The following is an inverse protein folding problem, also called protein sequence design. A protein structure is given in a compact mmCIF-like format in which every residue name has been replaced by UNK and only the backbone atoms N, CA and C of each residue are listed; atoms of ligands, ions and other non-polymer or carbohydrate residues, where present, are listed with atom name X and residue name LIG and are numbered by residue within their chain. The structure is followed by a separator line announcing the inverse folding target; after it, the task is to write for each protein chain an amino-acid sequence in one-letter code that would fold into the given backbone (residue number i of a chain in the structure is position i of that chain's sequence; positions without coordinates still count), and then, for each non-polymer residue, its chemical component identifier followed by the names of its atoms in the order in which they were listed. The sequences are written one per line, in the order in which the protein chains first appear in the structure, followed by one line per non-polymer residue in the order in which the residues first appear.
data_IF_117151432994
#
_entry.id   IF_117151432994
#
_cell.length_a   1.000
_cell.length_b   1.000
_cell.length_c   1.000
_cell.angle_alpha   90.00
_cell.angle_beta   90.00
_cell.angle_gamma   90.00
#
_symmetry.space_group_name_H-M   'P 1'
#
loop_
_entity.id
_entity.type
_entity.pdbx_description
1 polymer ?
#
# COMPACT_ATOMS: atom_id res chain seq x y z
N UNK A 1 12.64 23.18 -2.93
CA UNK A 1 12.79 21.06 -4.33
C UNK A 1 12.38 20.70 -3.30
N UNK A 2 10.61 20.49 -3.07
CA UNK A 2 9.66 19.67 -2.53
C UNK A 2 10.28 18.00 -3.09
N UNK A 3 11.05 17.42 -2.23
CA UNK A 3 10.77 15.98 -2.57
C UNK A 3 9.72 15.14 -2.21
N UNK A 4 8.75 15.39 -3.48
CA UNK A 4 8.46 14.74 -3.91
C UNK A 4 9.05 13.61 -3.76
N UNK A 5 9.31 12.66 -2.85
CA UNK A 5 9.45 11.24 -2.48
C UNK A 5 8.61 10.27 -3.15
N UNK A 6 7.89 10.25 -3.97
CA UNK A 6 7.21 9.65 -4.70
C UNK A 6 7.66 8.38 -3.96
N UNK A 7 6.33 7.77 -3.31
CA UNK A 7 6.42 7.06 -2.61
C UNK A 7 6.64 5.65 -3.02
N UNK A 8 8.15 5.48 -2.88
CA UNK A 8 8.27 4.15 -3.48
C UNK A 8 7.91 3.08 -2.90
N UNK A 9 6.91 2.30 -3.69
CA UNK A 9 6.25 1.76 -3.34
C UNK A 9 6.31 0.63 -4.74
N UNK A 10 5.68 -1.00 -4.43
CA UNK A 10 6.13 -1.80 -5.16
C UNK A 10 4.39 -2.48 -5.57
N UNK A 11 3.73 -2.34 -6.96
CA UNK A 11 2.92 -3.20 -6.99
C UNK A 11 2.66 -4.62 -6.87
N UNK A 12 1.89 -5.07 -5.62
CA UNK A 12 2.00 -6.71 -5.36
C UNK A 12 0.68 -6.60 -6.24
N UNK A 13 0.56 -7.83 -6.91
CA UNK A 13 -0.66 -8.64 -7.33
C UNK A 13 -0.37 -10.34 -7.30
N UNK A 14 -1.90 -10.57 -6.61
CA UNK A 14 -1.60 -11.94 -6.35
C UNK A 14 -2.97 -12.59 -6.79
N UNK A 15 -3.09 -13.49 -6.92
CA UNK A 15 -4.54 -14.73 -7.75
C UNK A 15 -4.19 -15.45 -9.14
N UNK A 16 -5.32 -15.91 -9.40
CA UNK A 16 -5.10 -17.36 -10.35
C UNK A 16 -5.44 -16.41 -11.85
N UNK A 17 -6.14 -15.27 -11.47
CA UNK A 17 -6.10 -14.24 -12.69
C UNK A 17 -4.94 -13.36 -13.52
N UNK A 18 -3.88 -13.64 -12.84
CA UNK A 18 -2.93 -12.59 -12.78
C UNK A 18 -2.27 -12.67 -14.19
N UNK A 19 -1.94 -13.51 -14.81
CA UNK A 19 -2.17 -14.07 -16.43
C UNK A 19 -2.49 -13.05 -17.40
N UNK A 20 -3.66 -12.16 -16.90
CA UNK A 20 -4.43 -11.66 -17.78
C UNK A 20 -4.35 -9.97 -17.64
N UNK A 21 -3.48 -9.93 -16.75
CA UNK A 21 -3.01 -8.54 -16.17
C UNK A 21 -2.03 -8.08 -16.91
N UNK A 22 -2.40 -6.94 -17.82
CA UNK A 22 -0.83 -6.45 -19.00
C UNK A 22 -0.26 -5.87 -18.84
N UNK A 23 0.92 -5.22 -19.29
CA UNK A 23 1.59 -4.44 -18.63
C UNK A 23 0.49 -3.26 -18.49
N UNK A 24 -0.06 -2.95 -19.65
CA UNK A 24 -1.16 -1.47 -19.40
C UNK A 24 -1.84 -0.88 -18.40
N UNK A 25 -2.70 -2.73 -18.35
CA UNK A 25 -3.14 -2.53 -16.49
C UNK A 25 -2.61 -2.58 -15.84
N UNK A 26 -1.09 -2.85 -15.65
CA UNK A 26 -0.48 -2.32 -14.11
C UNK A 26 0.07 -1.32 -13.91
N UNK A 27 0.15 -0.64 -15.16
CA UNK A 27 0.34 1.43 -15.03
C UNK A 27 -0.58 1.33 -14.71
N UNK A 28 -1.89 1.24 -15.48
CA UNK A 28 -3.00 1.57 -14.88
C UNK A 28 -3.71 1.36 -12.89
N UNK A 29 -3.50 0.09 -12.78
CA UNK A 29 -3.94 0.07 -11.55
C UNK A 29 -3.03 0.88 -10.64
N UNK A 30 -1.31 0.74 -10.82
CA UNK A 30 -0.47 1.46 -10.19
C UNK A 30 -0.71 2.75 -10.09
N UNK A 31 -1.40 4.01 -11.19
CA UNK A 31 -2.01 5.02 -11.05
C UNK A 31 -3.00 5.28 -10.53
N UNK A 32 -3.74 4.05 -9.86
CA UNK A 32 -5.15 4.34 -9.50
C UNK A 32 -4.74 4.28 -8.01
N UNK A 33 -3.48 3.08 -7.78
CA UNK A 33 -3.69 3.38 -6.34
C UNK A 33 -2.85 4.67 -6.28
N UNK A 34 -1.84 5.31 -6.48
CA UNK A 34 -1.37 6.95 -6.39
C UNK A 34 -2.38 7.46 -6.39
N UNK A 35 -3.31 7.50 -7.13
CA UNK A 35 -4.69 8.27 -7.15
C UNK A 35 -5.56 8.51 -5.58
N UNK A 36 -5.26 7.02 -4.91
CA UNK A 36 -6.47 6.75 -4.05
C UNK A 36 -5.37 6.07 -2.81
N UNK A 37 -4.72 7.06 -2.10
CA UNK A 37 -3.78 6.77 -1.18
C UNK A 37 -4.59 6.32 -0.14
N UNK A 38 -6.03 5.86 0.45
CA UNK A 38 -6.48 5.46 1.10
C UNK A 38 -6.76 4.41 1.35
N UNK A 39 -6.56 3.71 -0.38
CA UNK A 39 -7.28 2.54 -0.71
C UNK A 39 -5.62 1.11 -0.78
N UNK A 40 -6.50 0.40 0.50
CA UNK A 40 -5.14 -0.66 0.59
C UNK A 40 -5.20 -1.46 -0.50
N UNK A 41 -6.25 -1.97 -0.87
CA UNK A 41 -6.20 -3.17 -2.13
C UNK A 41 -7.44 -2.89 -3.03
N UNK A 42 -6.83 -3.12 -4.11
CA UNK A 42 -7.85 -2.94 -5.60
C UNK A 42 -7.69 -4.42 -5.53
N UNK A 43 -9.45 -5.05 -6.59
CA UNK A 43 -9.67 -6.19 -6.09
C UNK A 43 -9.96 -6.47 -7.65
N UNK A 44 -9.28 -7.33 -8.33
CA UNK A 44 -10.12 -7.40 -10.11
C UNK A 44 -10.70 -8.80 -10.26
N UNK A 45 -11.69 -9.10 -11.33
CA UNK A 45 -12.19 -9.82 -11.49
C UNK A 45 -11.70 -10.40 -12.79
N UNK A 46 -10.87 -11.26 -13.22
CA UNK A 46 -10.82 -12.00 -14.42
C UNK A 46 -11.49 -12.88 -15.10
N UNK A 47 -11.89 -13.65 -15.90
CA UNK A 47 -12.29 -14.92 -16.57
C UNK A 47 -11.66 -15.91 -16.16
N UNK A 48 -10.30 -15.86 -15.65
CA UNK A 48 -9.48 -17.00 -14.85
C UNK A 48 -9.37 -16.60 -12.99
N UNK A 49 -10.08 -15.77 -12.81
CA UNK A 49 -10.18 -15.72 -11.38
C UNK A 49 -10.10 -14.60 -11.22
N UNK A 50 -10.01 -14.31 -9.89
CA UNK A 50 -9.27 -13.28 -8.99
C UNK A 50 -7.81 -12.93 -8.92
N UNK A 51 -7.85 -11.56 -8.96
CA UNK A 51 -6.39 -10.90 -8.80
C UNK A 51 -6.76 -9.97 -7.70
N UNK A 52 -5.97 -9.72 -6.73
CA UNK A 52 -5.91 -9.14 -5.07
C UNK A 52 -4.45 -7.84 -5.77
N UNK A 53 -4.75 -7.02 -5.66
CA UNK A 53 -3.76 -5.97 -6.02
C UNK A 53 -3.21 -4.75 -4.96
N UNK A 54 -2.38 -4.85 -4.66
CA UNK A 54 -2.02 -3.83 -3.24
C UNK A 54 -0.42 -3.00 -3.28
N UNK A 55 0.30 -2.21 -2.30
CA UNK A 55 1.01 -1.42 -2.46
C UNK A 55 2.02 -2.43 -1.77
N UNK A 56 2.79 -3.00 -2.04
CA UNK A 56 4.13 -3.30 -1.13
C UNK A 56 5.13 -2.29 -0.60
N UNK A 57 5.47 -1.81 0.19
CA UNK A 57 6.21 -0.80 0.81
C UNK A 57 7.31 -1.80 1.19
N UNK A 58 8.47 -0.47 0.92
CA UNK A 58 9.98 -1.44 1.63
C UNK A 58 10.20 -1.62 3.08
N UNK A 59 10.56 -2.47 3.79
CA UNK A 59 10.46 -2.89 4.83
C UNK A 59 11.16 -1.87 5.82
N UNK A 60 12.15 -1.05 5.41
CA UNK A 60 12.66 0.25 6.27
C UNK A 60 11.75 1.10 6.79
N UNK A 61 10.34 1.30 5.63
CA UNK A 61 9.51 2.27 6.22
C UNK A 61 8.56 1.49 7.27
N UNK A 62 8.43 0.03 7.30
CA UNK A 62 8.11 -0.34 8.33
C UNK A 62 8.85 -0.18 9.49
N UNK A 63 9.84 -0.42 9.81
CA UNK A 63 10.52 -0.06 10.63
C UNK A 63 10.34 1.73 11.13
N UNK A 64 10.25 2.57 10.28
CA UNK A 64 10.08 3.76 10.61
C UNK A 64 8.57 3.85 11.30
N UNK A 65 7.53 3.20 10.88
CA UNK A 65 6.35 3.25 11.47
C UNK A 65 6.49 3.06 12.76
N UNK A 66 6.93 1.71 13.27
CA UNK A 66 7.31 1.36 14.52
C UNK A 66 7.97 2.21 14.98
N UNK A 67 9.15 2.99 14.73
CA UNK A 67 9.52 4.24 15.77
C UNK A 67 8.87 5.23 15.79
N UNK A 68 7.79 5.30 14.77
CA UNK A 68 6.97 6.99 15.23
C UNK A 68 5.60 6.74 15.86
N UNK A 69 5.51 5.29 15.92
CA UNK A 69 4.25 4.79 17.12
C UNK A 69 5.00 4.61 18.67
N UNK A 70 6.24 4.42 18.58
CA UNK A 70 6.75 4.45 19.88
C UNK A 70 6.63 6.09 20.39
N UNK A 71 7.58 6.87 19.67
CA UNK A 71 7.64 8.14 19.96
C UNK A 71 6.29 9.03 20.22
N UNK A 72 5.33 8.79 19.22
CA UNK A 72 3.72 9.26 19.75
C UNK A 72 3.50 9.05 20.98
N UNK A 73 3.66 7.36 21.30
CA UNK A 73 3.01 6.32 22.61
C UNK A 73 3.84 7.40 24.11
N UNK A 74 5.16 7.40 23.53
CA UNK A 74 5.99 8.36 24.68
C UNK A 74 5.89 9.62 24.74
N UNK A 75 5.19 10.12 24.01
CA UNK A 75 4.82 11.49 24.21
C UNK A 75 3.85 12.38 25.19
N UNK A 76 4.12 12.93 26.02
CA UNK A 76 3.20 13.48 27.28
C UNK A 76 1.94 13.58 26.93
N UNK A 77 0.83 13.11 27.50
CA UNK A 77 -0.23 13.53 27.22
C UNK A 77 -1.20 12.46 26.12
N UNK A 78 -0.20 11.78 25.71
CA UNK A 78 -1.08 10.67 24.92
C UNK A 78 -0.95 9.21 25.81
N UNK A 79 -1.86 8.76 25.75
CA UNK A 79 -2.68 7.92 26.09
C UNK A 79 -2.80 6.49 25.38
N UNK A 80 -2.98 6.51 24.17
CA UNK A 80 -3.31 5.42 23.15
C UNK A 80 -3.35 6.00 21.81
N UNK A 81 -2.57 5.27 20.48
CA UNK A 81 -2.76 5.31 19.15
C UNK A 81 -2.82 4.12 18.85
N UNK A 82 -4.46 4.27 18.12
CA UNK A 82 -4.60 3.29 17.12
C UNK A 82 -4.30 3.21 15.61
N UNK A 83 -3.78 2.27 14.81
CA UNK A 83 -4.07 2.25 13.53
C UNK A 83 -4.63 1.41 12.68
N UNK A 84 -4.95 1.80 12.16
CA UNK A 84 -5.99 0.98 11.08
C UNK A 84 -5.13 -0.16 10.82
N UNK A 85 -6.08 -1.79 10.63
CA UNK A 85 -5.57 -2.64 10.60
C UNK A 85 -5.46 -2.77 8.82
N UNK A 86 -4.36 -3.33 8.03
CA UNK A 86 -4.69 -3.38 6.39
C UNK A 86 -4.92 -5.34 6.96
N UNK A 87 -6.36 -4.88 6.31
CA UNK A 87 -6.92 -6.41 6.32
C UNK A 87 -7.15 -6.93 4.73
#
# INVERSE_FOLDING_TARGET
MTDASHLSWQLLMVGPGIGHITPDIQDKLATLLDLLPTTAIINVQTDAGYVTVSRDWPSHRMKTVGSLVDAIAAAPGITAIDLPENR
#
